data_IF_589660958390
#
_entry.id   IF_589660958390
#
_cell.length_a   1.000
_cell.length_b   1.000
_cell.length_c   1.000
_cell.angle_alpha   90.00
_cell.angle_beta   90.00
_cell.angle_gamma   90.00
#
_symmetry.space_group_name_H-M   'P 1'
#
loop_
_entity.id
_entity.type
_entity.pdbx_description
1 polymer ?
#
# COMPACT_ATOMS: atom_id res chain seq x y z
N UNK A 1 -102.95 41.34 -90.59
CA UNK A 1 -102.17 42.19 -89.70
C UNK A 1 -102.18 42.37 -88.36
N UNK A 2 -101.17 42.64 -87.64
CA UNK A 2 -101.06 42.73 -86.08
C UNK A 2 -102.04 41.91 -85.23
N UNK A 3 -101.03 41.27 -84.36
CA UNK A 3 -99.84 41.77 -83.76
C UNK A 3 -99.80 42.55 -82.65
N UNK A 4 -101.01 41.93 -81.50
CA UNK A 4 -100.94 42.18 -80.11
C UNK A 4 -100.05 41.43 -79.54
N UNK A 5 -98.84 41.54 -80.17
CA UNK A 5 -97.72 40.70 -78.89
C UNK A 5 -98.26 40.54 -77.24
N UNK A 6 -98.82 39.53 -76.93
CA UNK A 6 -98.96 39.45 -75.19
C UNK A 6 -97.91 39.94 -74.61
N UNK A 7 -97.67 41.53 -74.31
CA UNK A 7 -96.48 41.54 -74.11
C UNK A 7 -96.21 41.77 -72.67
N UNK A 8 -97.50 41.53 -72.13
CA UNK A 8 -97.58 41.54 -70.52
C UNK A 8 -97.36 40.17 -69.55
N UNK A 9 -97.82 39.31 -70.44
CA UNK A 9 -97.30 37.64 -69.79
C UNK A 9 -96.04 37.36 -70.56
N UNK A 10 -95.51 37.75 -71.58
CA UNK A 10 -93.93 38.12 -71.75
C UNK A 10 -93.16 38.07 -70.68
N UNK A 11 -93.31 39.46 -70.44
CA UNK A 11 -93.02 40.46 -69.05
C UNK A 11 -93.09 39.76 -67.59
N UNK A 12 -93.94 39.19 -67.60
CA UNK A 12 -94.09 38.14 -66.20
C UNK A 12 -93.06 36.65 -66.45
N UNK A 13 -93.42 35.95 -67.30
CA UNK A 13 -92.54 35.10 -67.74
C UNK A 13 -90.81 35.32 -67.75
N UNK A 14 -90.63 36.21 -68.40
CA UNK A 14 -89.16 36.97 -68.03
C UNK A 14 -88.80 37.13 -67.08
N UNK A 15 -89.66 37.85 -66.04
CA UNK A 15 -89.71 38.36 -64.50
C UNK A 15 -89.91 36.58 -63.42
N UNK A 16 -90.32 36.01 -63.99
CA UNK A 16 -89.99 34.98 -63.27
C UNK A 16 -89.22 34.02 -63.31
N UNK A 17 -88.57 33.85 -65.03
CA UNK A 17 -87.40 33.19 -65.68
C UNK A 17 -86.55 33.92 -65.11
N UNK A 18 -86.32 35.02 -64.83
CA UNK A 18 -84.99 36.22 -64.09
C UNK A 18 -84.73 35.25 -62.41
N UNK A 19 -85.95 35.30 -61.72
CA UNK A 19 -86.41 34.85 -60.28
C UNK A 19 -85.96 33.91 -60.36
N UNK A 20 -86.31 32.46 -61.49
CA UNK A 20 -85.77 30.74 -61.51
C UNK A 20 -84.41 31.17 -61.29
N UNK A 21 -83.61 31.97 -62.33
CA UNK A 21 -82.34 31.96 -62.77
C UNK A 21 -81.38 32.33 -61.97
N UNK A 22 -81.91 33.21 -60.67
CA UNK A 22 -81.16 33.81 -59.28
C UNK A 22 -81.18 32.79 -58.34
N UNK A 23 -81.82 31.46 -58.58
CA UNK A 23 -82.25 30.78 -57.73
C UNK A 23 -81.62 29.64 -57.91
N UNK A 24 -81.48 29.19 -59.05
CA UNK A 24 -80.74 28.41 -59.33
C UNK A 24 -79.53 28.55 -59.24
N UNK A 25 -78.72 29.96 -59.82
CA UNK A 25 -77.34 30.52 -59.34
C UNK A 25 -76.93 30.12 -57.66
N UNK A 26 -77.98 30.88 -56.89
CA UNK A 26 -77.38 30.73 -55.56
C UNK A 26 -77.31 29.05 -54.66
N UNK A 27 -78.20 28.27 -55.70
CA UNK A 27 -78.11 26.78 -55.39
C UNK A 27 -76.77 26.24 -55.82
N UNK A 28 -76.34 26.90 -56.85
CA UNK A 28 -74.98 26.58 -57.40
C UNK A 28 -73.83 26.77 -56.52
N UNK A 29 -73.47 28.20 -56.41
CA UNK A 29 -73.00 28.81 -55.36
C UNK A 29 -72.94 27.71 -54.18
N UNK A 30 -74.02 27.47 -53.26
CA UNK A 30 -74.06 26.93 -52.26
C UNK A 30 -73.07 25.27 -52.68
N UNK A 31 -73.54 24.56 -53.83
CA UNK A 31 -72.90 23.22 -53.98
C UNK A 31 -71.74 23.37 -54.12
N UNK A 32 -71.02 24.32 -54.95
CA UNK A 32 -69.79 24.67 -55.27
C UNK A 32 -69.03 25.12 -53.68
N UNK A 33 -69.44 25.50 -52.59
CA UNK A 33 -69.05 25.68 -51.40
C UNK A 33 -69.15 24.33 -50.82
N UNK A 34 -69.91 23.54 -50.79
CA UNK A 34 -69.77 22.52 -50.64
C UNK A 34 -68.86 21.19 -51.14
N UNK A 35 -68.95 21.40 -52.45
CA UNK A 35 -68.11 20.74 -53.22
C UNK A 35 -66.04 21.28 -52.67
N UNK A 36 -66.04 22.34 -52.64
CA UNK A 36 -64.77 22.54 -52.42
C UNK A 36 -64.25 22.10 -50.62
N UNK A 37 -65.48 22.27 -49.91
CA UNK A 37 -65.02 21.70 -48.61
C UNK A 37 -64.95 20.35 -48.37
N UNK A 38 -65.42 19.29 -49.28
CA UNK A 38 -65.45 18.04 -49.44
C UNK A 38 -64.12 17.75 -50.11
N UNK A 39 -63.67 18.36 -50.94
CA UNK A 39 -62.38 18.02 -51.29
C UNK A 39 -60.97 18.59 -50.39
N UNK A 40 -61.34 19.66 -49.43
CA UNK A 40 -60.82 19.80 -48.60
C UNK A 40 -60.15 19.03 -47.31
N UNK A 41 -61.64 17.97 -47.26
CA UNK A 41 -61.61 17.00 -46.29
C UNK A 41 -61.07 15.80 -46.51
N UNK A 42 -61.33 15.53 -48.10
CA UNK A 42 -60.19 14.36 -48.72
C UNK A 42 -58.70 15.23 -48.65
N UNK A 43 -58.28 15.89 -48.87
CA UNK A 43 -57.28 15.88 -48.70
C UNK A 43 -56.95 15.61 -47.33
N UNK A 44 -57.15 16.14 -46.01
CA UNK A 44 -57.37 16.08 -44.79
C UNK A 44 -56.82 14.48 -44.68
N UNK A 45 -57.67 14.07 -45.07
CA UNK A 45 -58.26 12.37 -44.47
C UNK A 45 -56.87 11.58 -45.30
N UNK A 46 -56.40 11.97 -46.67
CA UNK A 46 -54.96 11.04 -46.94
C UNK A 46 -54.22 11.66 -46.54
N UNK A 47 -54.28 13.02 -45.48
CA UNK A 47 -52.98 12.85 -45.16
C UNK A 47 -53.03 12.53 -43.75
N UNK A 48 -54.26 12.22 -43.01
CA UNK A 48 -53.92 11.61 -41.90
C UNK A 48 -54.13 10.00 -42.14
N UNK A 49 -54.56 9.66 -43.13
CA UNK A 49 -53.95 7.71 -43.33
C UNK A 49 -52.07 7.80 -43.72
N UNK A 50 -51.94 8.55 -43.90
CA UNK A 50 -50.68 8.88 -44.48
C UNK A 50 -49.75 8.82 -43.49
N UNK A 51 -50.20 9.48 -42.20
CA UNK A 51 -49.68 9.90 -41.06
C UNK A 51 -49.91 8.66 -39.95
N UNK A 52 -50.92 7.92 -40.20
CA UNK A 52 -50.91 6.70 -39.17
C UNK A 52 -50.71 5.72 -39.93
N UNK A 53 -50.10 5.41 -41.23
CA UNK A 53 -48.99 4.49 -41.30
C UNK A 53 -47.71 4.66 -41.32
N UNK A 54 -47.55 5.72 -41.19
CA UNK A 54 -45.88 6.77 -40.59
C UNK A 54 -45.81 6.07 -39.17
N UNK A 55 -47.09 6.31 -38.28
CA UNK A 55 -47.13 6.13 -37.09
C UNK A 55 -46.86 4.32 -37.01
N UNK A 56 -47.80 3.73 -37.25
CA UNK A 56 -47.63 2.00 -37.44
C UNK A 56 -46.50 1.79 -37.73
N UNK A 57 -45.58 2.09 -38.71
CA UNK A 57 -44.12 1.65 -38.93
C UNK A 57 -43.66 1.87 -38.00
N UNK A 58 -43.28 3.04 -37.53
CA UNK A 58 -42.73 3.79 -35.90
C UNK A 58 -42.70 2.55 -35.22
N UNK A 59 -43.79 2.60 -34.68
CA UNK A 59 -44.12 1.84 -33.58
C UNK A 59 -43.92 0.60 -33.47
N UNK A 60 -44.01 -0.20 -34.97
CA UNK A 60 -43.32 -1.74 -35.17
C UNK A 60 -42.07 -1.28 -35.15
N UNK A 61 -40.95 -0.74 -35.78
CA UNK A 61 -39.84 -0.41 -35.45
C UNK A 61 -38.92 -0.27 -33.99
N UNK A 62 -40.05 0.23 -33.54
CA UNK A 62 -39.92 0.34 -31.98
C UNK A 62 -39.99 -1.07 -31.49
N UNK A 63 -41.10 -1.76 -31.30
CA UNK A 63 -41.14 -2.98 -30.79
C UNK A 63 -40.28 -3.56 -30.99
N UNK A 64 -39.95 -4.01 -32.61
CA UNK A 64 -38.81 -4.60 -33.21
C UNK A 64 -37.43 -4.59 -32.57
N UNK A 65 -37.20 -3.03 -32.29
CA UNK A 65 -35.60 -3.03 -31.65
C UNK A 65 -35.98 -3.43 -30.23
N UNK A 66 -37.15 -3.08 -29.40
CA UNK A 66 -36.95 -2.96 -27.79
C UNK A 66 -37.18 -5.03 -27.86
N UNK A 67 -37.52 -5.65 -28.84
CA UNK A 67 -37.46 -7.09 -28.45
C UNK A 67 -35.90 -7.66 -28.64
N UNK A 68 -35.37 -7.45 -30.10
CA UNK A 68 -33.94 -7.60 -30.27
C UNK A 68 -32.86 -7.46 -29.66
N UNK A 69 -33.17 -6.26 -28.45
CA UNK A 69 -32.68 -6.14 -27.46
C UNK A 69 -32.81 -6.09 -26.32
N UNK A 70 -33.99 -6.44 -25.73
CA UNK A 70 -34.61 -6.81 -24.45
C UNK A 70 -33.77 -7.26 -23.57
N UNK A 71 -33.02 -8.48 -23.99
CA UNK A 71 -32.53 -9.44 -22.84
C UNK A 71 -30.85 -8.39 -22.40
N UNK A 72 -30.11 -7.85 -23.60
CA UNK A 72 -29.20 -7.08 -23.14
C UNK A 72 -29.54 -5.59 -22.38
N UNK A 73 -30.85 -5.41 -22.84
CA UNK A 73 -31.33 -4.36 -21.48
C UNK A 73 -31.32 -4.57 -20.10
N UNK A 74 -32.30 -5.87 -19.81
CA UNK A 74 -32.37 -6.53 -18.63
C UNK A 74 -31.12 -6.78 -17.99
N UNK A 75 -30.08 -7.25 -18.80
CA UNK A 75 -28.77 -7.70 -18.20
C UNK A 75 -28.23 -6.17 -17.69
N UNK A 76 -28.23 -5.08 -18.54
CA UNK A 76 -27.38 -3.87 -17.93
C UNK A 76 -27.89 -3.19 -17.04
N UNK A 77 -29.34 -3.14 -17.29
CA UNK A 77 -30.41 -2.23 -16.22
C UNK A 77 -31.03 -2.64 -14.96
N UNK A 78 -31.35 -4.25 -14.97
CA UNK A 78 -31.49 -4.77 -14.01
C UNK A 78 -33.26 -5.08 -13.49
N UNK A 79 -33.60 -3.36 -14.53
CA UNK A 79 -35.13 -3.42 -14.11
C UNK A 79 -35.97 -3.26 -15.76
N UNK A 80 -37.02 -3.34 -16.15
CA UNK A 80 -38.03 -3.00 -17.31
C UNK A 80 -37.68 -1.26 -17.22
N UNK A 81 -37.35 -1.10 -18.13
CA UNK A 81 -37.46 0.32 -18.52
C UNK A 81 -39.11 0.90 -19.42
N UNK A 82 -39.92 1.22 -19.17
CA UNK A 82 -40.99 1.26 -19.83
C UNK A 82 -40.77 2.55 -20.85
N UNK A 83 -40.42 3.86 -20.55
CA UNK A 83 -40.06 4.98 -20.88
C UNK A 83 -38.66 5.92 -20.41
N UNK A 84 -37.80 6.76 -21.51
CA UNK A 84 -36.93 7.26 -21.26
C UNK A 84 -35.28 6.53 -21.61
N UNK A 85 -35.46 5.14 -22.14
CA UNK A 85 -33.77 4.73 -22.15
C UNK A 85 -32.75 5.55 -22.41
N UNK A 86 -32.85 6.74 -23.14
CA UNK A 86 -31.76 7.47 -23.12
C UNK A 86 -31.31 8.23 -22.00
N UNK A 87 -31.44 8.48 -20.72
CA UNK A 87 -31.61 8.70 -19.16
C UNK A 87 -31.75 7.68 -18.56
N UNK A 88 -31.57 6.38 -18.27
CA UNK A 88 -31.90 5.13 -18.07
C UNK A 88 -30.74 4.53 -18.13
N UNK A 89 -29.98 4.62 -19.11
CA UNK A 89 -28.74 4.11 -19.68
C UNK A 89 -27.80 5.35 -19.36
N UNK A 90 -27.50 6.21 -19.57
CA UNK A 90 -26.64 7.35 -18.60
C UNK A 90 -26.53 7.20 -17.16
N UNK A 91 -27.68 7.32 -16.49
CA UNK A 91 -27.49 6.68 -15.06
C UNK A 91 -27.30 5.62 -14.49
N UNK A 92 -27.37 4.20 -15.56
CA UNK A 92 -26.32 3.06 -15.54
C UNK A 92 -25.08 3.20 -16.11
N UNK A 93 -24.86 3.87 -17.22
CA UNK A 93 -23.26 4.38 -17.43
C UNK A 93 -22.78 5.21 -16.29
N UNK A 94 -23.32 6.38 -15.75
CA UNK A 94 -22.82 7.06 -14.45
C UNK A 94 -22.17 5.68 -13.24
N UNK A 95 -23.49 5.45 -12.48
CA UNK A 95 -23.02 4.56 -11.98
C UNK A 95 -22.06 3.90 -11.43
N UNK A 96 -21.73 3.15 -13.22
CA UNK A 96 -20.72 2.12 -13.64
C UNK A 96 -19.36 2.68 -13.26
N UNK A 97 -19.39 3.90 -13.86
CA UNK A 97 -18.06 4.58 -13.68
C UNK A 97 -17.71 5.07 -12.00
N UNK A 98 -18.98 5.56 -11.24
CA UNK A 98 -18.36 5.36 -9.78
C UNK A 98 -17.99 4.08 -9.41
N UNK A 99 -18.87 3.53 -9.66
CA UNK A 99 -18.57 1.89 -9.20
C UNK A 99 -16.63 1.36 -9.33
N UNK A 100 -16.45 1.43 -10.66
CA UNK A 100 -14.97 1.66 -11.56
C UNK A 100 -13.81 2.41 -10.37
N UNK A 101 -14.76 3.72 -10.28
CA UNK A 101 -13.69 4.49 -9.52
C UNK A 101 -13.71 4.03 -8.12
N UNK A 102 -14.47 3.80 -7.40
CA UNK A 102 -14.20 3.20 -5.87
C UNK A 102 -13.55 1.99 -6.35
N UNK A 103 -13.84 0.56 -6.88
CA UNK A 103 -12.94 0.14 -7.03
C UNK A 103 -11.29 -0.27 -7.37
N UNK A 104 -11.00 1.28 -7.85
CA UNK A 104 -9.66 1.17 -8.85
C UNK A 104 -9.38 2.03 -7.53
N UNK A 105 -9.87 2.81 -6.41
CA UNK A 105 -9.54 3.30 -5.46
C UNK A 105 -8.94 2.40 -4.33
N UNK A 106 -10.07 1.47 -3.85
CA UNK A 106 -9.51 0.54 -3.02
C UNK A 106 -8.52 -0.46 -3.47
N UNK A 107 -8.83 -0.74 -4.69
CA UNK A 107 -7.43 -1.54 -5.03
C UNK A 107 -6.07 -1.12 -4.97
N UNK A 108 -5.88 0.12 -5.61
CA UNK A 108 -4.93 0.90 -5.02
C UNK A 108 -4.75 0.95 -3.40
N UNK A 109 -5.49 1.28 -2.91
CA UNK A 109 -5.12 1.54 -1.13
C UNK A 109 -4.40 -0.01 -0.65
N UNK A 110 -5.34 -1.37 -1.23
CA UNK A 110 -4.95 -2.74 -1.22
C UNK A 110 -3.14 -2.84 -1.50
N UNK A 111 -3.10 -2.25 -2.70
CA UNK A 111 -2.00 -2.86 -3.30
C UNK A 111 -0.45 -1.73 -2.29
N UNK A 112 -0.95 -0.60 -2.02
CA UNK A 112 0.31 -0.05 -1.14
C UNK A 112 0.36 -0.38 0.56
N UNK A 113 -1.15 -1.25 1.01
CA UNK A 113 -1.11 -1.84 2.58
C UNK A 113 0.09 -3.18 1.75
N UNK A 114 -0.31 -3.74 0.98
CA UNK A 114 0.59 -4.82 0.91
C UNK A 114 2.42 -4.66 0.67
N UNK A 115 2.33 -3.76 -0.06
CA UNK A 115 3.77 -3.07 -0.44
C UNK A 115 4.27 -2.46 1.12
N UNK A 116 3.40 -1.97 1.64
CA UNK A 116 3.94 -1.46 3.00
C UNK A 116 4.56 -3.15 3.99
N UNK A 117 3.48 -4.24 3.85
CA UNK A 117 3.64 -5.13 4.66
C UNK A 117 4.47 -6.23 4.27
N UNK A 118 4.75 -5.95 3.17
CA UNK A 118 5.80 -6.65 2.17
C UNK A 118 7.43 -6.13 2.42
N UNK A 119 7.19 -4.94 2.53
CA UNK A 119 8.81 -4.28 3.29
C UNK A 119 9.14 -4.21 4.33
N UNK A 120 7.90 -4.59 5.46
CA UNK A 120 8.23 -4.91 6.62
C UNK A 120 8.72 -6.27 6.85
N UNK A 121 7.90 -7.22 6.24
CA UNK A 121 8.60 -8.77 5.82
C UNK A 121 9.62 -8.85 6.01
N UNK A 122 10.30 -8.23 4.86
CA UNK A 122 11.28 -8.33 4.34
C UNK A 122 12.75 -7.65 5.52
N UNK A 123 12.09 -6.50 5.96
CA UNK A 123 13.04 -6.00 7.41
C UNK A 123 13.58 -6.86 7.88
N UNK A 124 11.94 -7.44 9.04
CA UNK A 124 12.18 -8.12 10.03
C UNK A 124 12.78 -9.60 9.84
N UNK A 125 12.74 -9.94 8.67
CA UNK A 125 13.57 -11.38 8.30
C UNK A 125 15.01 -10.63 8.09
N UNK A 126 15.69 -10.02 7.81
CA UNK A 126 17.16 -9.56 7.62
C UNK A 126 17.46 -9.05 8.98
N UNK A 127 16.31 -8.47 9.92
CA UNK A 127 16.88 -8.82 10.99
C UNK A 127 16.88 -9.61 12.11
N UNK A 128 16.08 -10.42 11.92
CA UNK A 128 15.88 -11.60 12.47
C UNK A 128 16.85 -12.48 12.09
N UNK A 129 17.92 -12.81 10.83
CA UNK A 129 18.47 -13.15 10.74
C UNK A 129 19.99 -12.75 11.24
N UNK A 130 20.18 -11.12 11.44
CA UNK A 130 21.50 -10.71 11.76
C UNK A 130 21.44 -11.39 13.42
N UNK A 131 20.23 -11.23 14.24
CA UNK A 131 20.10 -11.61 15.34
C UNK A 131 20.49 -12.78 15.87
N UNK A 132 19.74 -14.00 14.82
CA UNK A 132 20.34 -15.22 15.07
C UNK A 132 21.62 -15.42 14.88
N UNK A 133 22.07 -14.64 13.93
CA UNK A 133 24.31 -14.85 13.50
C UNK A 133 24.90 -13.89 15.09
N UNK A 134 24.45 -13.32 15.84
CA UNK A 134 24.90 -12.57 16.97
C UNK A 134 24.46 -13.28 17.88
N UNK A 135 23.57 -14.30 18.40
CA UNK A 135 23.66 -14.68 19.24
C UNK A 135 24.15 -16.23 19.20
N UNK A 136 24.30 -16.83 18.24
CA UNK A 136 25.28 -17.99 17.93
C UNK A 136 26.78 -17.42 17.78
N UNK A 137 27.36 -16.36 17.47
CA UNK A 137 28.54 -15.88 17.55
C UNK A 137 28.76 -15.68 18.94
N UNK A 138 27.40 -15.11 20.05
CA UNK A 138 28.08 -15.02 21.59
C UNK A 138 27.87 -16.27 22.29
N UNK A 139 27.16 -17.28 21.47
CA UNK A 139 27.28 -18.72 22.28
C UNK A 139 28.28 -19.36 21.98
N UNK A 140 29.10 -19.08 20.68
CA UNK A 140 30.70 -19.17 20.38
C UNK A 140 31.33 -18.89 21.90
N UNK A 141 31.67 -17.64 21.58
CA UNK A 141 32.52 -16.81 22.63
C UNK A 141 32.26 -17.31 24.66
N UNK A 142 31.38 -17.66 24.56
CA UNK A 142 30.82 -18.44 25.61
C UNK A 142 31.42 -19.34 26.13
N UNK A 143 31.14 -20.49 24.81
CA UNK A 143 31.62 -21.98 24.42
C UNK A 143 33.12 -21.54 24.73
N UNK A 144 33.95 -20.86 24.24
CA UNK A 144 35.62 -20.85 24.23
C UNK A 144 36.05 -20.28 25.58
N UNK A 145 35.11 -19.12 26.05
CA UNK A 145 35.61 -18.74 27.33
C UNK A 145 35.88 -20.11 28.71
N UNK A 146 34.54 -20.88 28.61
CA UNK A 146 34.18 -21.40 29.79
C UNK A 146 34.13 -23.15 29.20
N UNK A 147 33.87 -23.28 27.79
CA UNK A 147 34.04 -24.69 27.19
C UNK A 147 32.76 -25.65 27.92
N UNK A 148 32.86 -26.66 28.25
CA UNK A 148 32.03 -27.32 28.94
C UNK A 148 31.94 -27.51 30.12
N UNK A 149 32.74 -26.34 31.05
CA UNK A 149 32.45 -26.09 32.37
C UNK A 149 30.90 -24.99 32.63
N UNK A 150 30.75 -24.77 33.63
CA UNK A 150 29.73 -23.91 33.92
C UNK A 150 30.70 -22.53 34.06
N UNK A 151 29.85 -21.32 33.53
CA UNK A 151 30.71 -19.60 34.34
C UNK A 151 31.28 -19.50 35.78
N UNK A 152 30.27 -20.39 36.72
CA UNK A 152 30.50 -20.31 37.87
C UNK A 152 32.08 -20.77 38.38
N UNK A 153 31.63 -21.98 37.83
CA UNK A 153 32.90 -22.52 38.05
C UNK A 153 34.10 -22.15 37.07
N UNK A 154 34.16 -21.75 36.63
CA UNK A 154 35.22 -21.20 35.14
C UNK A 154 35.82 -19.91 36.11
N UNK A 155 34.43 -19.52 36.64
CA UNK A 155 35.02 -17.79 37.40
C UNK A 155 35.97 -18.30 38.51
N UNK A 156 35.37 -19.04 39.88
CA UNK A 156 36.07 -19.86 40.05
C UNK A 156 37.30 -20.10 40.10
N UNK A 157 37.71 -21.37 39.51
CA UNK A 157 38.86 -21.35 39.00
C UNK A 157 39.97 -19.88 38.40
N UNK A 158 39.37 -19.19 37.97
CA UNK A 158 39.89 -18.08 36.82
C UNK A 158 40.66 -17.19 38.55
N UNK A 159 40.08 -16.91 39.18
CA UNK A 159 40.37 -16.30 40.55
C UNK A 159 40.94 -16.80 41.23
N UNK A 160 41.19 -18.46 41.65
CA UNK A 160 41.80 -19.35 42.55
C UNK A 160 43.08 -19.54 41.47
N UNK A 161 43.64 -19.34 40.25
CA UNK A 161 44.50 -19.39 39.83
C UNK A 161 45.17 -17.85 40.16
N UNK A 162 44.43 -17.01 39.26
CA UNK A 162 45.18 -15.61 40.03
C UNK A 162 45.58 -15.45 41.43
N UNK A 163 44.98 -15.72 42.67
CA UNK A 163 45.31 -15.21 43.76
C UNK A 163 46.45 -16.46 43.95
N UNK A 164 46.61 -17.09 43.36
CA UNK A 164 47.98 -18.81 43.68
C UNK A 164 48.86 -17.38 42.70
N UNK A 165 48.93 -16.92 41.73
CA UNK A 165 49.53 -16.35 40.93
C UNK A 165 50.40 -14.67 41.75
N UNK A 166 49.07 -14.32 42.21
CA UNK A 166 49.44 -13.06 43.07
C UNK A 166 49.97 -13.13 44.47
N UNK A 167 50.32 -14.44 45.22
CA UNK A 167 51.04 -14.99 46.13
C UNK A 167 52.19 -15.51 45.54
N UNK A 168 52.12 -16.16 44.64
CA UNK A 168 53.94 -16.34 44.42
C UNK A 168 54.45 -15.12 43.97
N UNK A 169 53.93 -14.31 43.34
CA UNK A 169 54.51 -13.10 42.60
C UNK A 169 55.04 -12.34 44.16
N UNK A 170 53.98 -12.30 45.22
CA UNK A 170 54.68 -11.47 46.50
C UNK A 170 55.26 -12.59 47.02
N UNK A 171 55.52 -13.66 47.27
CA UNK A 171 56.51 -14.27 47.84
C UNK A 171 58.14 -13.68 47.05
N UNK A 172 57.94 -13.85 45.49
CA UNK A 172 59.50 -13.39 44.69
C UNK A 172 59.47 -12.05 45.26
N UNK A 173 58.74 -11.17 45.42
CA UNK A 173 59.03 -9.79 45.92
C UNK A 173 59.66 -9.76 47.05
N UNK A 174 59.05 -10.80 47.80
CA UNK A 174 59.58 -10.66 49.15
C UNK A 174 61.13 -11.11 49.36
N UNK A 175 61.26 -12.22 48.80
CA UNK A 175 62.14 -12.77 48.52
C UNK A 175 63.51 -11.85 47.86
N UNK A 176 63.37 -11.03 46.88
CA UNK A 176 64.24 -10.15 45.96
C UNK A 176 64.58 -8.92 47.49
N UNK A 177 63.71 -8.69 47.99
CA UNK A 177 63.62 -7.30 49.04
C UNK A 177 64.62 -7.97 50.02
N UNK A 178 64.13 -9.18 50.47
CA UNK A 178 64.99 -9.67 51.45
C UNK A 178 66.55 -9.83 51.03
N UNK A 179 66.51 -10.16 50.07
CA UNK A 179 68.04 -10.57 49.75
C UNK A 179 69.16 -9.34 49.43
N UNK A 180 68.36 -8.20 48.91
CA UNK A 180 68.65 -6.78 48.67
C UNK A 180 68.99 -6.42 50.15
N UNK A 181 68.42 -6.22 51.04
CA UNK A 181 68.39 -6.02 52.37
C UNK A 181 69.58 -7.11 52.90
N UNK A 182 69.44 -8.11 52.70
CA UNK A 182 70.67 -9.18 53.61
C UNK A 182 72.15 -8.76 52.81
N UNK A 183 72.49 -8.96 51.85
CA UNK A 183 73.07 -8.02 51.12
C UNK A 183 73.59 -6.46 51.73
N UNK A 184 73.06 -6.00 51.39
CA UNK A 184 72.97 -4.47 52.37
C UNK A 184 73.91 -4.48 53.81
N UNK A 185 73.31 -5.34 54.87
CA UNK A 185 73.71 -5.32 55.90
C UNK A 185 75.15 -6.06 56.01
N UNK A 186 75.21 -7.47 55.12
CA UNK A 186 76.27 -7.76 55.00
C UNK A 186 77.43 -7.01 54.74
N UNK A 187 77.42 -5.96 53.72
CA UNK A 187 78.27 -5.37 53.68
C UNK A 187 78.78 -4.23 54.18
N UNK A 188 77.91 -3.79 55.03
CA UNK A 188 77.89 -2.55 56.24
C UNK A 188 79.00 -2.96 57.33
N UNK A 189 78.41 -5.02 57.70
CA UNK A 189 78.67 -5.01 58.66
C UNK A 189 79.12 -6.46 58.60
N UNK A 190 80.17 -7.14 58.67
CA UNK A 190 80.52 -8.53 58.26
C UNK A 190 80.50 -9.63 59.02
N UNK A 191 78.92 -9.88 59.86
CA UNK A 191 78.79 -10.95 60.28
C UNK A 191 77.06 -11.04 59.85
N UNK A 192 76.58 -12.82 59.92
CA UNK A 192 75.76 -13.22 59.29
C UNK A 192 74.30 -12.44 59.72
N UNK A 193 73.68 -12.22 59.07
CA UNK A 193 72.30 -11.39 59.96
C UNK A 193 71.64 -12.13 60.18
N UNK A 194 71.56 -13.32 60.21
CA UNK A 194 70.74 -14.58 60.60
C UNK A 194 71.10 -14.60 61.86
N UNK A 195 72.51 -15.29 62.10
CA UNK A 195 72.75 -15.96 63.22
C UNK A 195 73.66 -15.47 63.98
N UNK A 196 74.00 -13.90 63.63
CA UNK A 196 75.11 -13.14 64.09
C UNK A 196 76.23 -13.70 64.64
N UNK A 197 77.13 -14.58 63.38
CA UNK A 197 78.15 -14.51 63.42
C UNK A 197 79.29 -14.07 62.64
N UNK A 198 80.37 -13.38 63.46
CA UNK A 198 81.56 -12.72 62.30
C UNK A 198 82.11 -13.66 61.12
N UNK A 199 81.69 -12.53 60.12
CA UNK A 199 82.57 -13.79 58.88
C UNK A 199 83.48 -13.19 58.65
N UNK A 200 84.38 -14.00 58.04
CA UNK A 200 85.52 -12.93 57.48
C UNK A 200 85.38 -12.24 55.90
N UNK A 201 85.89 -11.52 55.21
CA UNK A 201 85.81 -10.63 54.06
C UNK A 201 85.88 -11.27 53.29
N UNK A 202 86.22 -12.49 52.91
CA UNK A 202 86.13 -13.76 51.95
C UNK A 202 84.81 -14.12 51.91
N UNK A 203 84.61 -15.03 52.99
CA UNK A 203 82.96 -15.36 52.85
C UNK A 203 81.55 -14.16 53.06
N UNK A 204 82.12 -12.84 53.81
CA UNK A 204 81.20 -11.91 53.11
C UNK A 204 80.88 -11.55 51.76
N UNK A 205 81.94 -11.43 51.19
CA UNK A 205 81.96 -11.55 49.81
C UNK A 205 81.16 -12.72 48.40
N UNK A 206 81.76 -14.22 49.21
CA UNK A 206 81.11 -15.50 48.55
C UNK A 206 79.86 -15.06 48.84
N UNK A 207 78.79 -14.83 49.76
CA UNK A 207 77.68 -14.87 49.99
C UNK A 207 76.95 -13.37 49.34
N UNK A 208 77.67 -12.69 49.42
CA UNK A 208 76.97 -11.57 48.59
C UNK A 208 76.84 -11.62 47.11
N UNK A 209 78.00 -12.64 46.75
CA UNK A 209 77.83 -13.02 45.24
C UNK A 209 76.62 -14.06 45.10
N UNK A 210 76.80 -15.09 45.67
CA UNK A 210 75.57 -15.68 45.45
C UNK A 210 73.92 -15.25 45.70
N UNK A 211 74.10 -14.18 47.07
CA UNK A 211 72.63 -13.62 46.88
C UNK A 211 72.20 -12.96 45.75
N UNK A 212 73.25 -12.22 45.28
CA UNK A 212 73.12 -11.31 43.81
C UNK A 212 72.88 -12.47 42.61
N UNK A 213 73.21 -13.65 42.52
CA UNK A 213 73.09 -14.52 41.36
C UNK A 213 71.77 -14.82 41.68
N UNK A 214 71.60 -15.71 43.06
CA UNK A 214 69.99 -15.82 43.46
C UNK A 214 68.58 -14.71 43.10
N UNK A 215 68.96 -13.41 42.99
CA UNK A 215 68.24 -12.42 42.56
C UNK A 215 68.26 -12.32 41.01
N UNK A 216 69.30 -12.19 40.03
CA UNK A 216 69.61 -12.61 39.20
C UNK A 216 69.10 -13.67 38.35
N UNK A 217 68.72 -14.62 38.62
CA UNK A 217 67.52 -16.24 38.99
C UNK A 217 66.09 -15.92 38.50
N UNK A 218 66.19 -14.80 39.29
CA UNK A 218 64.42 -14.40 39.67
C UNK A 218 64.10 -13.64 38.41
N UNK A 219 62.69 -14.01 37.89
CA UNK A 219 61.87 -13.88 36.75
C UNK A 219 62.02 -12.39 36.27
N UNK A 220 62.82 -11.54 35.56
CA UNK A 220 62.77 -9.99 35.20
C UNK A 220 61.55 -9.31 35.40
N UNK A 221 60.28 -10.71 34.91
CA UNK A 221 59.14 -9.50 35.07
C UNK A 221 58.16 -9.01 36.57
N UNK A 222 59.42 -9.32 37.47
CA UNK A 222 58.29 -8.90 39.14
C UNK A 222 58.17 -7.81 39.37
N UNK A 223 58.74 -6.93 38.46
CA UNK A 223 58.45 -5.45 38.60
C UNK A 223 57.33 -4.61 38.01
N UNK A 224 56.02 -5.17 37.24
CA UNK A 224 55.69 -4.48 36.25
C UNK A 224 54.34 -3.89 37.67
N UNK A 225 54.25 -2.15 37.87
CA UNK A 225 54.05 -1.91 38.39
C UNK A 225 51.62 -2.68 38.50
N UNK A 226 51.54 -2.25 39.86
CA UNK A 226 49.98 -2.51 39.79
C UNK A 226 49.34 -1.63 39.29
N UNK A 227 48.88 -1.28 38.03
CA UNK A 227 48.31 -0.58 37.58
C UNK A 227 46.67 -1.00 38.64
N UNK A 228 45.81 0.23 39.45
CA UNK A 228 44.47 -0.13 39.31
C UNK A 228 44.37 0.48 39.13
#
# INVERSE_FOLDING_TARGET
MNGKCNQETMRTDIAENKARIGKLQEQFRELDERLTKLNMMSKLMAEITLKQKELEKKEQDVRRVKGKHADNFKKLLSRPVESNYRRAIQLCGDKLRDTIKELNAKSNKLQLEQQSCEIKRKNLKSELLKLEKELEESKEKVYEACHAASYEDTLAKSKATMAKYQSEHGALLSAEAMYKRYIEKVTEEPCCPLCHKDMTENEASDITMELSDEINRLPENINVPRSC
#
